data_IF_275316972644
#
_entry.id   IF_275316972644
#
_cell.length_a   1.000
_cell.length_b   1.000
_cell.length_c   1.000
_cell.angle_alpha   90.00
_cell.angle_beta   90.00
_cell.angle_gamma   90.00
#
_symmetry.space_group_name_H-M   'P 1'
#
loop_
_entity.id
_entity.type
_entity.pdbx_description
1 polymer ?
#
# COMPACT_ATOMS: atom_id res chain seq x y z
N UNK A 1 13.17 -5.35 -4.36
CA UNK A 1 13.50 -3.75 -4.01
C UNK A 1 12.46 -2.87 -4.19
N UNK A 2 12.26 -2.12 -3.05
CA UNK A 2 11.58 -1.29 -2.72
C UNK A 2 12.15 0.45 -3.70
N UNK A 3 11.47 0.28 -5.31
CA UNK A 3 12.07 1.76 -5.69
C UNK A 3 10.92 2.72 -6.64
N UNK A 4 10.94 3.78 -6.44
CA UNK A 4 10.10 5.00 -7.07
C UNK A 4 9.10 4.44 -8.31
N UNK A 5 9.45 3.46 -9.47
CA UNK A 5 8.90 2.65 -10.25
C UNK A 5 7.86 1.94 -9.45
N UNK A 6 8.51 0.76 -8.65
CA UNK A 6 7.57 0.47 -7.72
C UNK A 6 6.65 0.89 -6.68
N UNK A 7 6.62 2.15 -5.89
CA UNK A 7 6.38 3.19 -5.19
C UNK A 7 5.12 3.17 -5.73
N UNK A 8 5.23 3.74 -6.81
CA UNK A 8 4.12 4.47 -7.53
C UNK A 8 3.12 3.85 -8.37
N UNK A 9 3.34 2.50 -8.80
CA UNK A 9 2.63 1.68 -8.95
C UNK A 9 1.93 1.12 -8.19
N UNK A 10 2.45 0.84 -6.63
CA UNK A 10 1.64 0.55 -5.34
C UNK A 10 0.88 1.60 -5.20
N UNK A 11 1.10 2.42 -4.96
CA UNK A 11 0.08 3.64 -4.22
C UNK A 11 -1.01 3.99 -5.43
N UNK A 12 -1.09 3.87 -7.03
CA UNK A 12 -1.71 4.07 -7.99
C UNK A 12 -2.63 2.83 -8.04
N UNK A 13 -1.89 1.41 -7.53
CA UNK A 13 -2.99 0.17 -7.26
C UNK A 13 -3.70 0.69 -6.62
N UNK A 14 -3.43 1.23 -4.75
CA UNK A 14 -3.89 1.42 -4.26
C UNK A 14 -5.00 1.99 -3.77
N UNK A 15 -5.28 3.26 -4.87
CA UNK A 15 -5.99 4.45 -4.67
C UNK A 15 -7.43 3.52 -5.97
N UNK A 16 -7.54 2.68 -6.84
CA UNK A 16 -8.17 2.45 -7.65
C UNK A 16 -8.67 1.12 -6.76
N UNK A 17 -8.35 0.01 -5.65
CA UNK A 17 -8.43 -0.97 -4.90
C UNK A 17 -8.92 -1.40 -3.57
N UNK A 18 -8.40 0.08 -2.68
CA UNK A 18 -8.58 -0.13 -1.76
C UNK A 18 -10.09 0.62 -1.09
N UNK A 19 -10.53 1.49 -2.12
CA UNK A 19 -11.68 1.96 -1.92
C UNK A 19 -11.73 2.86 -1.04
N UNK A 20 -10.73 3.19 0.33
CA UNK A 20 -10.47 4.24 0.98
C UNK A 20 -9.70 5.56 1.04
N UNK A 21 -10.06 6.34 1.34
CA UNK A 21 -8.84 7.21 2.06
C UNK A 21 -7.58 6.87 2.63
N UNK A 22 -6.61 6.90 2.23
CA UNK A 22 -5.29 6.60 3.16
C UNK A 22 -4.96 7.81 3.85
N UNK A 23 -5.11 7.85 5.50
CA UNK A 23 -4.56 9.27 5.87
C UNK A 23 -3.32 9.40 6.01
N UNK A 24 -2.39 8.35 5.88
CA UNK A 24 -1.42 7.78 5.95
C UNK A 24 -0.39 6.91 5.57
N UNK A 25 0.86 7.46 5.17
CA UNK A 25 1.52 6.82 4.16
C UNK A 25 3.34 6.38 4.77
N UNK A 26 3.86 5.96 4.80
CA UNK A 26 5.02 5.01 5.37
C UNK A 26 6.10 4.30 4.60
N UNK A 27 6.70 4.77 4.03
CA UNK A 27 8.09 3.73 3.70
C UNK A 27 8.75 3.20 4.48
N UNK A 28 9.30 1.74 4.78
CA UNK A 28 9.56 1.46 5.94
C UNK A 28 10.41 0.20 5.60
N UNK A 29 11.73 -0.33 5.36
CA UNK A 29 12.31 -1.52 5.55
C UNK A 29 11.79 -2.05 4.00
N UNK A 30 11.83 -1.46 3.20
CA UNK A 30 11.44 -1.88 1.83
C UNK A 30 10.12 -1.67 1.84
N UNK A 31 8.90 -1.80 2.27
CA UNK A 31 7.81 -2.07 2.36
C UNK A 31 6.60 -0.84 2.16
N UNK A 32 5.66 -0.49 1.93
CA UNK A 32 4.39 0.70 2.72
C UNK A 32 3.78 0.71 2.93
N UNK A 33 3.58 1.26 4.42
CA UNK A 33 2.88 1.14 5.73
C UNK A 33 1.78 1.97 5.18
N UNK A 34 0.13 1.41 5.33
CA UNK A 34 -0.58 2.44 5.03
C UNK A 34 -1.81 2.49 6.58
N UNK A 35 -2.35 4.00 6.88
CA UNK A 35 -3.35 3.93 7.80
C UNK A 35 -4.61 4.68 6.76
N UNK A 36 -5.39 3.38 6.76
CA UNK A 36 -6.57 3.55 6.46
C UNK A 36 -7.42 4.86 7.64
N UNK A 37 -8.41 5.76 7.20
CA UNK A 37 -9.66 6.52 7.95
C UNK A 37 -10.14 5.61 8.80
N UNK A 38 -10.22 4.50 8.12
CA UNK A 38 -11.33 3.42 8.91
C UNK A 38 -10.44 3.52 10.39
N UNK A 39 -9.42 3.59 10.54
CA UNK A 39 -8.11 3.32 11.52
C UNK A 39 -8.08 1.60 11.38
N UNK A 40 -7.47 1.22 10.32
CA UNK A 40 -7.48 -0.40 9.87
C UNK A 40 -6.07 0.50 9.47
N UNK A 41 -4.84 -0.17 9.86
CA UNK A 41 -3.75 -0.20 9.31
C UNK A 41 -2.69 -1.90 8.41
N UNK A 42 -2.41 -1.40 7.14
CA UNK A 42 -2.09 -2.29 6.77
C UNK A 42 -0.94 -2.17 5.90
N UNK A 43 -0.66 -2.98 4.97
CA UNK A 43 0.82 -3.50 3.94
C UNK A 43 0.42 -2.73 2.28
N UNK A 44 1.28 -2.44 1.64
CA UNK A 44 1.48 -2.81 0.46
C UNK A 44 2.37 -3.36 -0.28
N UNK A 45 2.15 -4.38 -0.89
CA UNK A 45 3.66 -5.38 -1.34
C UNK A 45 3.38 -5.28 -2.77
N UNK A 46 4.89 -5.12 -4.00
CA UNK A 46 5.03 -6.15 -4.60
C UNK A 46 5.12 -7.74 -4.86
N UNK A 47 3.96 -8.18 -5.20
CA UNK A 47 3.94 -9.62 -5.54
C UNK A 47 4.38 -9.89 -6.92
N UNK A 48 4.63 -11.29 -6.94
CA UNK A 48 4.66 -11.77 -8.11
C UNK A 48 3.90 -11.66 -9.46
N UNK A 49 2.65 -11.63 -8.71
CA UNK A 49 0.98 -11.26 -9.88
C UNK A 49 1.13 -9.65 -9.66
N UNK A 50 1.70 -9.31 -8.88
CA UNK A 50 1.38 -7.71 -8.82
C UNK A 50 0.77 -7.19 -7.92
N UNK A 51 0.74 -5.78 -7.56
CA UNK A 51 0.67 -5.04 -6.43
C UNK A 51 -0.61 -5.80 -5.49
N UNK A 52 -0.33 -5.69 -4.33
CA UNK A 52 -1.59 -6.21 -3.10
C UNK A 52 -1.86 -5.46 -2.10
N UNK A 53 -2.97 -5.76 -1.22
CA UNK A 53 -2.73 -5.49 0.14
C UNK A 53 -3.02 -5.99 0.79
N UNK A 54 -2.31 -6.01 2.29
CA UNK A 54 -2.35 -6.62 3.45
C UNK A 54 -3.24 -6.06 4.65
N UNK A 55 -4.46 -5.74 4.60
CA UNK A 55 -5.37 -5.00 5.60
C UNK A 55 -6.60 -5.78 6.16
N UNK A 56 -6.45 -6.16 7.82
CA UNK A 56 -6.93 -6.38 8.16
C UNK A 56 -8.65 -6.64 8.25
N UNK A 57 -9.48 -7.25 8.13
CA UNK A 57 -10.95 -7.53 8.08
C UNK A 57 -11.57 -6.72 8.77
#
# INVERSE_FOLDING_TARGET
MLNTRNISALLRWAMENIGYPIDEINALDGTIHIRLSDGRTGFLYMGEDGPYAAIPS
#
